data_IF_956136713646
#
_entry.id   IF_956136713646
#
_cell.length_a   1.000
_cell.length_b   1.000
_cell.length_c   1.000
_cell.angle_alpha   90.00
_cell.angle_beta   90.00
_cell.angle_gamma   90.00
#
_symmetry.space_group_name_H-M   'P 1'
#
loop_
_entity.id
_entity.type
_entity.pdbx_description
1 polymer ?
#
# COMPACT_ATOMS: atom_id res chain seq x y z
N UNK A 1 11.84 -1.24 18.37
CA UNK A 1 11.46 -0.17 17.31
C UNK A 1 10.22 -0.05 17.15
N UNK A 2 9.66 1.21 16.88
CA UNK A 2 7.92 1.66 16.72
C UNK A 2 8.21 1.84 14.69
N UNK A 3 6.96 1.26 14.29
CA UNK A 3 6.76 1.80 12.85
C UNK A 3 5.50 2.69 13.08
N UNK A 4 5.45 3.81 12.89
CA UNK A 4 4.35 4.44 13.18
C UNK A 4 3.27 4.25 11.78
N UNK A 5 2.28 4.19 11.59
CA UNK A 5 1.15 4.22 10.28
C UNK A 5 -0.45 4.66 10.82
N UNK A 6 -0.69 5.15 9.73
CA UNK A 6 -1.79 6.00 9.25
C UNK A 6 -2.55 4.80 8.73
N UNK A 7 -3.89 4.82 9.34
CA UNK A 7 -4.82 3.75 8.28
C UNK A 7 -6.24 3.98 8.51
N UNK A 8 -7.06 4.59 7.12
CA UNK A 8 -8.28 4.73 6.96
C UNK A 8 -9.24 3.76 7.72
N UNK A 9 -8.75 2.32 7.28
CA UNK A 9 -9.81 1.13 7.97
C UNK A 9 -9.25 0.75 9.48
N UNK A 10 -10.32 0.46 10.22
CA UNK A 10 -10.56 0.32 11.70
C UNK A 10 -10.79 -1.92 11.69
N UNK A 11 -9.34 -2.25 12.20
CA UNK A 11 -9.72 -3.60 12.65
C UNK A 11 -10.94 -3.41 13.97
N UNK A 12 -11.43 -5.00 13.96
CA UNK A 12 -12.11 -5.60 14.90
C UNK A 12 -11.66 -5.49 16.19
N UNK A 13 -9.97 -5.66 16.38
CA UNK A 13 -9.75 -5.85 17.84
C UNK A 13 -8.59 -4.68 17.47
N UNK A 14 -8.63 -4.07 19.03
CA UNK A 14 -7.38 -3.05 19.35
C UNK A 14 -5.64 -3.45 19.14
N UNK A 15 -5.82 -4.78 19.37
CA UNK A 15 -3.98 -5.02 19.67
C UNK A 15 -3.93 -6.72 18.65
N UNK A 16 -3.00 -6.56 17.96
CA UNK A 16 -2.50 -7.82 17.27
C UNK A 16 -1.33 -7.99 17.80
N UNK A 17 -1.56 -9.47 17.68
CA UNK A 17 0.36 -10.19 18.03
C UNK A 17 0.34 -11.08 16.53
N UNK A 18 1.56 -10.90 16.14
CA UNK A 18 1.84 -11.50 15.05
C UNK A 18 3.02 -11.98 14.61
N UNK A 19 3.34 -12.93 13.98
CA UNK A 19 4.85 -13.04 13.27
C UNK A 19 4.54 -13.71 11.69
N UNK A 20 5.52 -12.33 10.72
CA UNK A 20 5.14 -12.49 9.84
C UNK A 20 6.82 -12.61 8.96
N UNK A 21 7.40 -13.56 8.29
CA UNK A 21 8.59 -14.15 7.65
C UNK A 21 9.81 -13.67 8.73
N UNK A 22 9.39 -14.17 9.62
CA UNK A 22 9.91 -14.42 11.32
C UNK A 22 10.18 -13.47 12.18
N UNK A 23 9.68 -12.28 12.26
CA UNK A 23 9.82 -11.13 12.99
C UNK A 23 8.25 -10.99 13.49
N UNK A 24 8.54 -11.30 14.74
CA UNK A 24 7.52 -10.52 15.85
C UNK A 24 6.86 -9.43 15.74
N UNK A 25 5.65 -9.46 15.57
CA UNK A 25 4.78 -8.00 15.94
C UNK A 25 3.81 -7.76 16.89
N UNK A 26 3.31 -6.61 17.28
CA UNK A 26 2.37 -5.84 17.84
C UNK A 26 2.02 -4.56 17.49
N UNK A 27 0.75 -5.06 16.91
CA UNK A 27 0.27 -3.81 16.31
C UNK A 27 -0.83 -3.25 17.05
N UNK A 28 -0.60 -2.13 17.72
CA UNK A 28 -1.35 -1.18 18.32
C UNK A 28 -2.13 -0.04 17.35
N UNK A 29 -3.95 -0.20 17.50
CA UNK A 29 -4.35 0.83 17.28
C UNK A 29 -4.96 1.55 17.76
N UNK A 30 -3.95 2.91 17.88
CA UNK A 30 -4.70 4.26 18.30
C UNK A 30 -5.80 4.78 18.18
N UNK A 31 -5.99 6.08 18.86
CA UNK A 31 -7.29 6.91 18.64
C UNK A 31 -6.60 7.87 17.07
N UNK A 32 -7.29 7.27 16.02
CA UNK A 32 -7.46 7.70 14.81
C UNK A 32 -6.94 9.38 14.72
N UNK A 33 -8.08 9.95 15.48
CA UNK A 33 -8.08 11.33 15.35
C UNK A 33 -6.83 12.50 16.18
N UNK A 34 -6.25 11.49 16.96
CA UNK A 34 -5.02 11.90 17.69
C UNK A 34 -3.64 11.90 17.23
N UNK A 35 -3.86 9.94 17.15
CA UNK A 35 -2.15 9.35 16.96
C UNK A 35 -2.43 8.22 15.90
N UNK A 36 -1.54 8.34 15.35
CA UNK A 36 -0.95 6.96 13.93
C UNK A 36 -1.12 6.10 14.81
N UNK A 37 -1.27 4.62 14.12
CA UNK A 37 -1.09 3.48 14.66
C UNK A 37 0.22 3.15 14.80
N UNK A 38 0.46 1.82 15.68
CA UNK A 38 1.61 1.76 15.59
C UNK A 38 1.97 -0.17 15.51
N UNK A 39 2.85 -0.14 14.53
CA UNK A 39 3.60 -1.86 14.43
C UNK A 39 4.85 -2.07 15.30
N UNK A 40 4.91 -2.59 16.78
CA UNK A 40 6.06 -2.85 17.14
C UNK A 40 7.00 -4.20 16.89
N UNK A 41 8.35 -3.85 17.30
CA UNK A 41 8.99 -5.22 17.43
C UNK A 41 10.16 -4.61 18.36
N UNK A 42 10.82 -5.79 18.69
CA UNK A 42 11.57 -5.74 19.80
C UNK A 42 13.07 -5.89 18.72
N UNK A 43 14.47 -5.14 18.96
CA UNK A 43 15.34 -5.94 18.07
C UNK A 43 15.87 -6.35 18.89
N UNK A 44 16.90 -7.76 18.41
CA UNK A 44 17.93 -8.40 19.24
C UNK A 44 19.43 -7.65 19.94
N UNK A 45 20.10 -6.61 18.85
CA UNK A 45 20.61 -5.73 19.22
C UNK A 45 20.25 -4.42 19.00
N UNK A 46 20.70 -2.98 19.86
CA UNK A 46 20.54 -1.69 19.13
C UNK A 46 21.50 -1.16 17.90
N UNK A 47 23.13 -1.95 18.00
CA UNK A 47 24.06 -1.89 17.40
C UNK A 47 24.27 -2.23 16.19
N UNK A 48 23.06 -3.28 15.36
CA UNK A 48 23.56 -3.61 14.00
C UNK A 48 22.00 -2.80 13.20
N UNK A 49 22.83 -1.86 12.70
CA UNK A 49 21.61 -0.70 11.40
C UNK A 49 21.24 -1.54 10.51
N UNK A 50 21.77 -3.01 9.93
CA UNK A 50 21.40 -3.68 8.62
C UNK A 50 20.10 -4.58 9.21
N UNK A 51 20.63 -5.10 10.57
CA UNK A 51 19.25 -5.58 11.60
C UNK A 51 18.25 -4.87 11.49
N UNK A 52 18.23 -3.48 12.36
CA UNK A 52 16.94 -2.66 11.84
C UNK A 52 16.25 -1.90 10.59
N UNK A 53 17.13 -2.29 9.51
CA UNK A 53 16.79 -1.82 8.16
C UNK A 53 16.01 -3.25 7.45
N UNK A 54 16.34 -4.00 7.69
CA UNK A 54 15.99 -5.71 7.53
C UNK A 54 14.50 -5.63 8.01
N UNK A 55 14.36 -5.32 9.48
CA UNK A 55 12.87 -5.55 10.40
C UNK A 55 12.18 -4.77 9.29
N UNK A 56 12.93 -3.33 9.70
CA UNK A 56 11.78 -2.19 9.41
C UNK A 56 11.71 -2.45 7.96
N UNK A 57 11.87 -3.23 6.73
CA UNK A 57 11.42 -3.78 5.71
C UNK A 57 10.55 -4.41 5.73
N UNK A 58 10.89 -5.41 6.68
CA UNK A 58 9.41 -6.38 6.67
C UNK A 58 8.41 -6.09 7.00
N UNK A 59 8.26 -5.45 8.34
CA UNK A 59 7.45 -4.31 8.54
C UNK A 59 6.88 -3.48 7.66
N UNK A 60 7.32 -2.68 6.96
CA UNK A 60 6.77 -2.16 5.89
C UNK A 60 6.33 -2.91 4.47
N UNK A 61 6.73 -4.32 4.25
CA UNK A 61 6.27 -4.77 3.64
C UNK A 61 4.97 -5.05 3.75
N UNK A 62 4.79 -5.87 5.39
CA UNK A 62 3.48 -5.97 5.99
C UNK A 62 2.25 -5.03 5.71
N UNK A 63 2.46 -3.95 6.21
CA UNK A 63 1.55 -3.15 5.71
C UNK A 63 1.37 -2.48 4.27
N UNK A 64 2.15 -3.00 3.48
CA UNK A 64 1.63 -2.73 2.21
C UNK A 64 1.09 -4.34 1.69
N UNK A 65 1.50 -4.95 2.17
CA UNK A 65 0.30 -6.62 1.57
C UNK A 65 -1.08 -5.78 2.58
N UNK A 66 -1.03 -5.58 3.51
CA UNK A 66 -2.39 -5.28 4.80
C UNK A 66 -2.60 -3.82 3.90
N UNK A 67 -2.26 -2.88 3.49
CA UNK A 67 -2.67 -1.95 1.77
C UNK A 67 -3.99 -2.53 1.47
N UNK A 68 -3.08 -3.30 0.27
CA UNK A 68 -3.37 -4.21 -0.56
C UNK A 68 -4.71 -5.25 -0.27
N UNK A 69 -4.82 -5.89 0.62
CA UNK A 69 -5.96 -6.81 1.35
C UNK A 69 -7.37 -5.77 1.53
N UNK A 70 -6.87 -4.85 2.44
CA UNK A 70 -8.28 -4.65 2.96
C UNK A 70 -8.65 -3.24 2.01
N UNK A 71 -7.85 -3.01 0.93
CA UNK A 71 -8.18 -1.64 -0.19
C UNK A 71 -8.03 -0.49 0.61
N UNK A 72 -7.26 -0.20 1.60
CA UNK A 72 -7.19 0.54 2.62
C UNK A 72 -6.10 1.44 2.19
N UNK A 73 -5.75 3.03 2.66
CA UNK A 73 -4.59 3.97 2.69
C UNK A 73 -4.10 3.66 3.88
N UNK A 74 -2.44 3.29 3.52
CA UNK A 74 -1.57 2.91 4.81
C UNK A 74 -0.47 4.36 4.96
N UNK A 75 -0.27 5.20 5.10
CA UNK A 75 0.90 6.29 5.11
C UNK A 75 2.05 5.54 6.33
N UNK A 76 3.16 5.05 5.88
CA UNK A 76 4.37 4.67 6.82
C UNK A 76 5.29 6.42 7.45
N UNK A 77 4.99 6.14 8.64
CA UNK A 77 6.40 6.89 9.48
C UNK A 77 7.24 6.02 10.29
N UNK A 78 8.60 6.21 10.03
CA UNK A 78 9.92 5.80 10.94
C UNK A 78 9.76 6.65 12.18
N UNK A 79 9.40 6.23 13.47
CA UNK A 79 8.55 6.73 14.82
C UNK A 79 10.29 6.29 15.47
N UNK A 80 11.24 5.98 14.85
CA UNK A 80 12.47 5.00 15.84
C UNK A 80 12.18 4.07 16.77
N UNK A 81 13.11 4.18 17.96
CA UNK A 81 12.99 3.30 18.72
C UNK A 81 13.14 3.42 20.42
N UNK A 82 12.27 3.04 21.25
CA UNK A 82 12.66 3.34 22.66
C UNK A 82 13.37 1.89 23.08
N UNK A 83 14.09 2.31 23.57
CA UNK A 83 14.90 0.79 24.35
C UNK A 83 13.74 0.09 25.30
N UNK A 84 13.98 -1.32 25.23
CA UNK A 84 13.26 -1.94 25.42
C UNK A 84 14.31 -3.61 26.51
N UNK A 85 13.60 -3.49 27.94
CA UNK A 85 14.21 -4.65 28.21
C UNK A 85 14.65 -5.94 28.33
N UNK A 86 16.04 -6.31 27.65
CA UNK A 86 16.20 -7.39 27.08
C UNK A 86 15.72 -8.87 27.46
N UNK A 87 14.80 -8.93 28.46
CA UNK A 87 13.87 -10.24 29.09
C UNK A 87 12.50 -9.88 28.97
N UNK A 88 12.25 -8.72 28.45
CA UNK A 88 10.51 -8.16 28.43
C UNK A 88 9.81 -8.75 27.01
N UNK A 89 9.05 -9.55 27.42
CA UNK A 89 8.19 -10.42 26.56
C UNK A 89 7.51 -8.85 25.67
N UNK A 90 7.22 -8.89 24.28
CA UNK A 90 6.65 -8.10 23.36
C UNK A 90 5.31 -7.82 23.30
N UNK A 91 5.14 -8.93 24.11
CA UNK A 91 3.22 -8.35 25.15
C UNK A 91 3.19 -7.50 25.57
N UNK A 92 4.14 -7.34 26.60
CA UNK A 92 4.20 -5.94 27.45
C UNK A 92 4.82 -4.78 26.89
N UNK A 93 5.21 -4.70 25.83
CA UNK A 93 5.67 -3.55 25.01
C UNK A 93 4.61 -2.77 25.20
N UNK A 94 5.13 -1.08 25.37
CA UNK A 94 3.85 -0.36 25.42
C UNK A 94 4.44 0.69 23.66
N UNK A 95 3.55 1.62 23.16
CA UNK A 95 3.92 2.42 22.36
C UNK A 95 4.47 3.43 23.64
N UNK A 96 5.62 3.91 22.96
CA UNK A 96 6.08 5.26 24.01
C UNK A 96 6.82 6.27 22.76
N UNK A 97 6.87 6.13 21.50
CA UNK A 97 6.92 7.24 20.60
C UNK A 97 5.46 7.58 20.15
N UNK A 98 4.90 8.40 19.58
CA UNK A 98 3.36 8.97 18.78
C UNK A 98 4.10 10.28 17.99
N UNK A 99 3.39 9.90 16.81
CA UNK A 99 2.76 11.05 15.70
C UNK A 99 1.79 11.04 15.42
N UNK A 100 1.19 12.01 14.88
CA UNK A 100 -0.08 12.59 14.49
C UNK A 100 -0.40 12.23 13.05
N UNK A 101 -1.96 11.53 12.44
CA UNK A 101 -2.34 11.04 11.36
C UNK A 101 -2.09 11.78 10.37
N UNK A 102 -0.92 10.97 9.27
CA UNK A 102 -0.89 12.28 8.33
C UNK A 102 -1.68 11.42 6.97
N UNK A 103 -2.37 10.29 7.02
CA UNK A 103 -2.95 9.86 6.02
C UNK A 103 -4.43 10.42 5.55
N UNK A 104 -4.92 10.11 4.31
CA UNK A 104 -6.23 10.68 4.05
C UNK A 104 -7.17 10.30 5.46
N UNK A 105 -7.89 11.12 5.84
CA UNK A 105 -9.14 10.94 6.51
C UNK A 105 -10.58 10.08 5.54
N UNK A 106 -10.54 8.96 4.89
CA UNK A 106 -11.36 8.06 3.70
C UNK A 106 -12.80 7.77 4.93
N UNK A 107 -13.55 8.75 6.10
CA UNK A 107 -14.53 8.02 6.64
C UNK A 107 -14.10 6.73 7.17
N UNK A 108 -14.31 6.71 8.51
CA UNK A 108 -13.40 6.02 9.21
C UNK A 108 -14.75 4.24 9.26
N UNK A 109 -14.46 3.61 8.47
CA UNK A 109 -14.83 2.05 8.01
C UNK A 109 -14.00 1.04 9.17
N UNK A 110 -15.13 0.21 9.56
CA UNK A 110 -14.54 -0.14 11.12
C UNK A 110 -15.14 -1.93 10.34
N UNK A 111 -14.55 -2.78 10.86
CA UNK A 111 -14.61 -4.23 11.38
C UNK A 111 -13.75 -4.78 10.13
N UNK A 112 -12.87 -4.30 9.30
CA UNK A 112 -11.65 -4.96 9.04
C UNK A 112 -11.31 -6.30 9.74
N UNK A 113 -10.94 -7.02 9.35
CA UNK A 113 -9.44 -8.48 9.30
C UNK A 113 -8.49 -8.44 9.00
N UNK A 114 -7.64 -9.31 10.22
CA UNK A 114 -5.92 -9.51 9.86
C UNK A 114 -5.65 -10.80 9.97
N UNK A 115 -6.77 -11.59 8.94
CA UNK A 115 -6.65 -12.66 9.02
C UNK A 115 -6.09 -13.63 7.73
N UNK A 116 -5.65 -12.76 6.57
CA UNK A 116 -5.04 -13.21 5.38
C UNK A 116 -4.38 -12.09 5.06
N UNK A 117 -3.38 -12.16 3.48
CA UNK A 117 -2.61 -10.72 3.38
C UNK A 117 -2.46 -11.57 2.08
N UNK A 118 -1.76 -11.12 0.65
CA UNK A 118 -0.82 -11.24 -0.48
C UNK A 118 0.10 -12.06 0.36
N UNK A 119 0.85 -13.26 -0.28
CA UNK A 119 2.03 -13.87 -0.14
C UNK A 119 2.64 -13.29 -1.38
N UNK A 120 4.12 -12.25 -0.72
CA UNK A 120 5.34 -11.71 -1.40
C UNK A 120 6.06 -12.32 -1.58
N UNK A 121 6.57 -12.66 -2.95
CA UNK A 121 7.39 -13.61 -2.97
C UNK A 121 8.78 -13.00 -3.72
N UNK A 122 8.65 -12.19 -4.28
CA UNK A 122 9.25 -11.34 -5.40
C UNK A 122 9.90 -9.92 -4.82
N UNK A 123 11.03 -9.32 -5.41
CA UNK A 123 11.44 -7.96 -5.02
C UNK A 123 10.55 -7.46 -5.58
N UNK A 124 10.28 -7.58 -7.02
CA UNK A 124 9.14 -6.90 -7.85
C UNK A 124 7.92 -6.82 -6.95
N UNK A 125 7.46 -7.74 -6.50
CA UNK A 125 6.19 -7.50 -5.88
C UNK A 125 5.76 -6.35 -4.66
N UNK A 126 7.11 -6.88 -3.79
CA UNK A 126 7.06 -6.49 -2.94
C UNK A 126 7.50 -4.28 -3.00
N UNK A 127 8.05 -4.31 -4.22
CA UNK A 127 8.12 -2.65 -4.54
C UNK A 127 6.91 -2.28 -5.11
N UNK A 128 6.10 -3.18 -6.10
CA UNK A 128 5.44 -2.49 -6.54
C UNK A 128 4.26 -2.31 -5.85
N UNK A 129 3.77 -3.11 -4.06
CA UNK A 129 3.43 -2.81 -3.68
C UNK A 129 3.15 -1.90 -2.49
N UNK A 130 4.48 -1.35 -2.21
CA UNK A 130 5.15 -0.37 -1.28
C UNK A 130 4.45 1.16 -2.05
N UNK A 131 5.07 0.89 -3.32
CA UNK A 131 4.32 2.50 -4.64
C UNK A 131 3.03 2.21 -4.42
N UNK A 132 2.64 1.26 -4.77
CA UNK A 132 1.14 0.80 -4.47
C UNK A 132 0.36 1.33 -3.40
N UNK A 133 0.88 1.14 -1.84
CA UNK A 133 0.65 2.00 -0.60
C UNK A 133 0.60 3.29 -0.40
N UNK A 134 1.43 3.56 -1.70
CA UNK A 134 2.37 5.05 -1.51
C UNK A 134 1.05 6.29 -1.96
N UNK A 135 0.80 5.94 -3.29
CA UNK A 135 -0.13 6.51 -4.12
C UNK A 135 -1.09 6.18 -3.57
N UNK A 136 -1.89 4.76 -2.87
CA UNK A 136 -3.11 5.40 -2.28
C UNK A 136 -3.11 6.18 -0.90
N UNK A 137 -2.07 6.47 -0.36
CA UNK A 137 -2.04 7.39 0.73
C UNK A 137 -1.97 8.70 0.60
N UNK A 138 -1.39 9.06 -0.69
CA UNK A 138 -1.42 10.20 -0.92
C UNK A 138 -2.45 11.17 -1.41
N UNK A 139 -2.87 12.80 -0.75
CA UNK A 139 -3.74 13.49 -0.62
C UNK A 139 -3.47 14.11 -1.95
N UNK A 140 -2.47 14.00 -2.69
CA UNK A 140 -2.09 14.22 -4.15
C UNK A 140 -2.35 13.64 -5.38
N UNK A 141 -3.39 13.92 -6.29
CA UNK A 141 -3.92 12.87 -7.06
C UNK A 141 -2.50 12.81 -7.86
N UNK A 142 -2.24 14.14 -8.25
CA UNK A 142 -1.30 14.37 -9.56
C UNK A 142 0.06 13.45 -8.80
N UNK A 143 0.87 13.23 -7.44
CA UNK A 143 1.67 12.49 -6.95
C UNK A 143 1.14 11.13 -7.34
N UNK A 144 -0.45 10.22 -7.21
CA UNK A 144 -0.55 9.19 -6.94
C UNK A 144 -0.45 8.72 -8.43
N UNK A 145 -0.18 9.73 -9.20
CA UNK A 145 -0.41 9.53 -11.04
C UNK A 145 1.01 9.40 -11.13
N UNK A 146 1.75 9.64 -11.01
CA UNK A 146 3.39 9.55 -11.01
C UNK A 146 3.99 8.19 -10.36
N UNK A 147 3.61 7.68 -9.45
CA UNK A 147 4.02 6.72 -8.83
C UNK A 147 3.03 5.50 -8.75
N UNK A 148 1.93 5.39 -9.66
CA UNK A 148 0.88 4.75 -10.15
C UNK A 148 1.55 4.35 -11.52
N UNK A 149 1.63 5.02 -12.46
CA UNK A 149 2.85 5.09 -13.75
C UNK A 149 4.15 4.38 -13.93
N UNK A 150 5.15 4.89 -12.09
CA UNK A 150 6.07 3.93 -12.36
C UNK A 150 6.43 3.08 -11.85
N UNK A 151 4.80 1.86 -11.02
CA UNK A 151 4.61 0.72 -10.70
C UNK A 151 4.82 0.03 -12.62
N UNK A 152 3.98 0.51 -13.23
CA UNK A 152 3.85 0.09 -14.71
C UNK A 152 4.75 -0.07 -15.34
N UNK A 153 6.08 1.24 -15.21
CA UNK A 153 7.47 1.11 -15.95
C UNK A 153 8.44 0.22 -14.93
N UNK A 154 8.09 -0.37 -13.91
CA UNK A 154 8.97 -1.03 -13.01
C UNK A 154 9.54 -2.65 -13.75
N UNK A 155 8.68 -3.20 -15.18
CA UNK A 155 9.00 -4.09 -15.44
C UNK A 155 8.29 -3.84 -17.29
N UNK A 156 7.48 -3.12 -17.26
CA UNK A 156 6.73 -3.00 -19.17
C UNK A 156 7.91 -1.55 -19.77
N UNK A 157 8.64 -2.20 -20.91
CA UNK A 157 9.26 -1.54 -21.48
C UNK A 157 8.09 -0.25 -22.57
N UNK A 158 7.28 -0.47 -22.78
CA UNK A 158 6.15 0.66 -23.38
C UNK A 158 5.01 0.74 -22.68
N UNK A 159 4.95 0.80 -21.59
CA UNK A 159 3.29 1.54 -20.62
C UNK A 159 2.29 2.06 -21.27
N UNK A 160 2.75 2.52 -22.60
CA UNK A 160 1.40 3.33 -23.43
C UNK A 160 0.50 2.40 -24.28
N UNK A 161 1.40 1.42 -25.07
CA UNK A 161 0.86 0.57 -25.06
C UNK A 161 0.34 -0.27 -24.67
N UNK A 162 0.51 -1.23 -23.64
CA UNK A 162 0.28 -1.72 -22.81
C UNK A 162 -1.11 -1.10 -22.06
N UNK A 163 -1.20 -0.06 -21.44
CA UNK A 163 -2.11 0.62 -21.12
C UNK A 163 -3.42 0.60 -22.39
N UNK A 164 -3.25 0.59 -23.94
CA UNK A 164 -4.19 0.73 -25.02
C UNK A 164 -4.99 -0.86 -24.77
N UNK A 165 -3.73 -1.78 -24.92
CA UNK A 165 -4.27 -3.33 -25.00
C UNK A 165 -4.48 -3.62 -23.66
N UNK A 166 -4.96 -3.13 -22.75
CA UNK A 166 -4.87 -4.24 -21.09
C UNK A 166 -6.61 -3.33 -20.82
N UNK A 167 -7.05 -2.13 -21.41
CA UNK A 167 -7.77 -1.29 -21.03
C UNK A 167 -9.55 -2.07 -21.09
N UNK A 168 -9.86 -3.12 -22.09
CA UNK A 168 -10.79 -3.73 -21.74
C UNK A 168 -10.76 -5.08 -21.52
N UNK A 169 -9.78 -5.48 -20.45
CA UNK A 169 -9.61 -6.70 -20.18
C UNK A 169 -9.53 -6.32 -18.50
N UNK A 170 -10.33 -4.87 -18.11
CA UNK A 170 -10.79 -5.05 -16.89
C UNK A 170 -11.94 -4.29 -17.06
N UNK A 171 -12.76 -5.06 -16.13
CA UNK A 171 -14.14 -4.73 -15.97
C UNK A 171 -14.50 -4.77 -15.04
N UNK A 172 -14.10 -3.73 -14.15
CA UNK A 172 -15.14 -3.06 -12.85
C UNK A 172 -15.65 -1.84 -13.69
N UNK A 173 -17.26 -2.30 -13.50
CA UNK A 173 -17.94 -0.91 -14.19
C UNK A 173 -17.67 0.39 -13.99
N UNK A 174 -17.23 1.14 -12.50
CA UNK A 174 -16.91 2.34 -12.45
C UNK A 174 -15.63 3.11 -13.58
N UNK A 175 -14.53 1.74 -13.69
CA UNK A 175 -13.34 1.93 -14.75
C UNK A 175 -13.86 2.50 -16.31
N UNK A 176 -15.17 1.89 -16.15
CA UNK A 176 -15.38 1.65 -17.63
C UNK A 176 -16.23 3.20 -17.99
N UNK A 177 -16.70 3.61 -17.57
CA UNK A 177 -17.40 4.65 -16.95
C UNK A 177 -16.66 6.03 -16.78
N UNK A 178 -15.20 5.67 -16.26
CA UNK A 178 -14.19 6.63 -15.83
C UNK A 178 -13.06 6.93 -17.26
N UNK A 179 -12.89 6.18 -17.60
CA UNK A 179 -12.59 6.41 -18.96
C UNK A 179 -13.07 7.11 -19.96
N UNK A 180 -14.35 6.84 -20.10
CA UNK A 180 -15.22 7.51 -20.93
C UNK A 180 -15.57 9.07 -20.43
N UNK A 181 -14.99 9.66 -19.48
CA UNK A 181 -15.23 10.64 -18.92
C UNK A 181 -13.83 11.77 -19.26
N UNK A 182 -12.95 10.66 -19.18
CA UNK A 182 -11.32 11.19 -19.71
C UNK A 182 -11.41 11.55 -20.86
N UNK A 183 -10.70 13.36 -20.76
CA UNK A 183 -10.92 14.09 -22.24
C UNK A 183 -9.51 13.68 -23.03
N UNK A 184 -10.02 12.84 -23.86
CA UNK A 184 -8.54 12.33 -24.56
C UNK A 184 -8.54 12.90 -26.25
N UNK A 185 -9.19 14.05 -26.43
CA UNK A 185 -9.54 14.48 -27.59
C UNK A 185 -8.61 14.18 -28.56
N UNK A 186 -9.22 12.95 -29.36
CA UNK A 186 -8.72 12.25 -29.98
C UNK A 186 -7.55 11.44 -30.06
N UNK A 187 -6.29 11.41 -28.92
CA UNK A 187 -5.50 10.46 -28.60
C UNK A 187 -5.89 9.11 -27.66
N UNK A 188 -4.94 7.95 -28.04
CA UNK A 188 -5.07 6.78 -27.27
C UNK A 188 -4.63 7.39 -25.55
N UNK A 189 -5.32 6.07 -25.11
CA UNK A 189 -5.69 6.25 -23.88
C UNK A 189 -3.51 6.10 -22.74
N UNK A 190 -2.95 5.42 -23.86
CA UNK A 190 -1.44 5.43 -23.21
C UNK A 190 -0.77 7.18 -23.56
N UNK A 191 -1.27 7.42 -24.59
CA UNK A 191 -0.68 8.76 -25.38
C UNK A 191 -1.31 9.75 -24.14
N UNK A 192 -2.69 9.46 -23.67
CA UNK A 192 -3.02 10.68 -22.57
C UNK A 192 -2.31 10.84 -21.43
N UNK A 193 -2.20 9.52 -21.01
CA UNK A 193 -1.84 9.46 -19.45
C UNK A 193 -0.25 9.45 -19.84
N UNK A 194 0.87 9.12 -20.64
CA UNK A 194 1.90 10.12 -20.81
C UNK A 194 2.17 11.11 -20.58
N UNK A 195 1.57 12.27 -22.12
CA UNK A 195 1.81 13.15 -22.47
C UNK A 195 0.90 14.36 -21.28
N UNK A 196 -0.61 14.13 -21.35
CA UNK A 196 -0.84 14.64 -20.45
C UNK A 196 -1.72 15.13 -19.40
N UNK A 197 -0.96 13.76 -18.54
CA UNK A 197 -0.93 13.15 -17.16
C UNK A 197 0.84 13.75 -16.35
N UNK A 198 1.53 12.80 -16.78
CA UNK A 198 2.75 12.42 -16.35
C UNK A 198 3.85 13.34 -16.83
N UNK A 199 4.09 13.64 -18.05
CA UNK A 199 4.90 15.02 -18.74
C UNK A 199 4.61 16.22 -17.68
N UNK A 200 3.22 16.48 -18.35
CA UNK A 200 2.75 17.57 -17.40
C UNK A 200 2.55 18.27 -16.43
N UNK A 201 2.52 16.90 -15.58
CA UNK A 201 3.05 16.91 -13.81
C UNK A 201 4.80 17.73 -13.59
N UNK A 202 5.45 15.78 -14.73
CA UNK A 202 6.83 16.28 -14.41
C UNK A 202 7.72 17.72 -15.02
N UNK A 203 6.88 18.28 -15.99
CA UNK A 203 7.43 19.70 -16.54
C UNK A 203 6.34 20.71 -16.51
N UNK A 204 6.73 21.54 -15.68
CA UNK A 204 5.86 23.28 -15.43
C UNK A 204 5.86 23.57 -16.85
N UNK A 205 6.92 23.94 -17.86
CA UNK A 205 7.07 24.66 -19.22
C UNK A 205 6.95 23.31 -20.37
N UNK A 206 6.04 24.09 -21.41
CA UNK A 206 5.66 23.32 -22.54
C UNK A 206 7.28 23.19 -23.33
N UNK A 207 7.56 22.06 -24.16
CA UNK A 207 8.59 22.04 -24.73
C UNK A 207 8.05 22.67 -26.33
N UNK A 208 9.08 23.95 -26.73
CA UNK A 208 8.48 24.36 -28.14
C UNK A 208 7.70 22.85 -28.85
N UNK A 209 6.79 23.30 -29.59
CA UNK A 209 6.23 22.45 -30.79
C UNK A 209 5.68 21.50 -30.28
N UNK A 210 5.35 21.18 -29.25
CA UNK A 210 4.28 19.65 -28.50
C UNK A 210 2.97 20.51 -28.46
N UNK A 211 2.03 19.98 -28.60
CA UNK A 211 0.80 20.00 -28.31
C UNK A 211 0.93 19.28 -26.83
N UNK A 212 0.86 19.39 -25.64
CA UNK A 212 0.59 18.68 -24.42
C UNK A 212 -0.52 20.11 -23.46
N UNK A 213 -1.73 19.49 -22.67
CA UNK A 213 -2.13 19.72 -21.72
C UNK A 213 -1.38 20.66 -20.96
N UNK A 214 -1.71 22.15 -20.57
CA UNK A 214 -1.33 22.91 -19.58
C UNK A 214 -1.97 22.16 -18.51
N UNK A 215 -1.60 22.21 -17.15
CA UNK A 215 -2.13 21.66 -16.04
C UNK A 215 -1.71 22.78 -15.50
N UNK A 216 -2.98 23.16 -14.80
CA UNK A 216 -3.27 24.51 -13.70
C UNK A 216 -3.83 23.88 -12.10
N UNK A 217 -3.16 23.54 -11.17
CA UNK A 217 -3.50 22.92 -10.05
C UNK A 217 -4.31 23.65 -9.22
N UNK A 218 -4.50 25.14 -9.51
CA UNK A 218 -5.73 26.23 -8.78
C UNK A 218 -6.68 26.27 -9.48
N UNK A 219 -6.82 25.59 -10.85
CA UNK A 219 -8.41 25.12 -11.14
C UNK A 219 -9.11 24.03 -10.91
N UNK A 220 -10.24 24.14 -10.93
CA UNK A 220 -10.52 23.07 -10.41
C UNK A 220 -11.33 21.88 -11.09
N UNK A 221 -11.68 22.29 -12.89
CA UNK A 221 -11.75 21.55 -13.65
C UNK A 221 -10.51 20.34 -13.92
N UNK A 222 -9.02 21.09 -13.41
CA UNK A 222 -8.38 20.35 -13.96
C UNK A 222 -7.79 19.26 -12.59
N UNK A 223 -8.14 20.14 -11.47
CA UNK A 223 -8.13 19.39 -10.07
C UNK A 223 -9.49 17.38 -10.38
N UNK A 224 -10.32 18.04 -10.95
CA UNK A 224 -11.49 16.78 -11.54
C UNK A 224 -10.45 15.72 -11.86
N UNK A 225 -10.08 16.19 -13.52
CA UNK A 225 -9.56 15.73 -14.18
C UNK A 225 -7.93 14.49 -13.93
N UNK A 226 -7.47 15.51 -12.67
CA UNK A 226 -6.14 14.65 -12.00
C UNK A 226 -6.93 13.60 -11.12
N UNK A 227 -8.04 13.73 -10.64
CA UNK A 227 -8.73 12.99 -9.92
C UNK A 227 -9.46 11.36 -9.94
N UNK A 228 -10.11 11.70 -11.80
CA UNK A 228 -10.07 10.94 -12.76
C UNK A 228 -9.08 9.66 -13.00
N UNK A 229 -7.96 11.01 -13.49
CA UNK A 229 -7.20 10.11 -14.22
C UNK A 229 -6.31 9.23 -12.98
N UNK A 230 -6.24 9.49 -11.62
CA UNK A 230 -5.48 8.50 -11.03
C UNK A 230 -6.31 7.73 -10.05
N UNK A 231 -7.23 7.81 -10.58
CA UNK A 231 -8.38 6.58 -10.53
C UNK A 231 -8.30 5.38 -11.03
N UNK A 232 -8.18 5.63 -12.41
CA UNK A 232 -7.94 4.92 -13.70
C UNK A 232 -6.78 4.26 -13.48
N UNK A 233 -6.04 5.13 -13.10
CA UNK A 233 -4.20 4.68 -12.97
C UNK A 233 -4.38 3.38 -12.28
N UNK A 234 -4.83 3.89 -10.73
CA UNK A 234 -5.16 3.08 -9.59
C UNK A 234 -5.89 1.49 -10.35
N UNK A 235 -6.91 1.44 -10.88
CA UNK A 235 -7.49 0.19 -11.62
C UNK A 235 -6.56 -0.23 -12.46
N UNK A 236 -5.49 0.80 -13.32
CA UNK A 236 -4.22 -0.33 -13.99
C UNK A 236 -3.37 -1.00 -13.46
N UNK A 237 -2.81 -0.05 -11.84
CA UNK A 237 -1.35 -0.78 -11.52
C UNK A 237 -2.13 -1.66 -10.53
N UNK A 238 -3.48 -2.00 -10.07
CA UNK A 238 -3.80 -3.12 -9.67
C UNK A 238 -3.78 -4.43 -10.91
N UNK A 239 -4.41 -3.77 -11.63
CA UNK A 239 -4.31 -4.80 -12.63
C UNK A 239 -3.07 -5.77 -13.03
N UNK A 240 -1.61 -4.88 -13.33
CA UNK A 240 -0.30 -5.22 -13.18
C UNK A 240 -0.05 -5.82 -12.32
N UNK A 241 0.03 -5.27 -10.80
CA UNK A 241 0.20 -5.99 -9.90
C UNK A 241 -0.18 -7.21 -9.70
N UNK A 242 -1.88 -7.46 -9.76
CA UNK A 242 -2.75 -9.15 -9.46
C UNK A 242 -1.69 -9.80 -10.95
N UNK A 243 -1.99 -9.34 -12.05
CA UNK A 243 -1.81 -10.22 -13.01
C UNK A 243 -0.11 -10.39 -13.91
N UNK A 244 0.57 -9.02 -14.15
CA UNK A 244 1.98 -9.25 -14.34
C UNK A 244 2.81 -9.75 -13.87
N UNK A 245 2.60 -9.42 -12.38
CA UNK A 245 3.44 -9.30 -11.13
C UNK A 245 3.02 -10.77 -10.22
N UNK A 246 1.74 -11.56 -10.90
CA UNK A 246 1.21 -12.98 -10.63
C UNK A 246 1.47 -12.58 -8.86
N UNK A 247 0.64 -11.90 -8.89
CA UNK A 247 0.40 -11.32 -6.79
C UNK A 247 -0.95 -12.10 -6.28
N UNK A 248 -1.55 -13.12 -6.65
CA UNK A 248 -2.25 -14.22 -6.86
C UNK A 248 -2.44 -14.94 -5.26
N UNK A 249 -0.94 -15.67 -5.16
CA UNK A 249 -1.77 -16.57 -3.60
C UNK A 249 -1.65 -15.43 -2.38
N UNK A 250 -1.91 -16.02 -1.23
CA UNK A 250 -2.38 -15.52 -0.30
C UNK A 250 -1.57 -16.25 1.13
N UNK A 251 -0.90 -15.49 2.03
CA UNK A 251 -0.98 -16.16 3.41
C UNK A 251 -2.03 -16.10 4.62
N UNK A 252 -2.24 -16.68 5.38
CA UNK A 252 -3.29 -16.71 6.90
C UNK A 252 -2.40 -16.48 7.74
N UNK A 253 -3.28 -15.51 8.68
CA UNK A 253 -2.73 -15.56 10.29
C UNK A 253 -3.36 -16.62 10.97
N UNK A 254 -2.69 -17.31 11.45
CA UNK A 254 -3.23 -18.69 12.14
C UNK A 254 -2.40 -19.07 13.39
N UNK A 255 -2.57 -19.76 14.40
CA UNK A 255 -2.38 -20.52 15.61
C UNK A 255 -2.58 -22.02 15.45
N UNK A 256 -1.69 -22.82 16.01
CA UNK A 256 -1.82 -24.17 16.32
C UNK A 256 -2.40 -24.75 17.42
N UNK A 257 -2.34 -23.68 18.53
CA UNK A 257 -2.99 -23.86 19.83
C UNK A 257 -2.96 -22.44 20.38
N UNK A 258 -4.22 -22.12 21.10
CA UNK A 258 -4.86 -20.92 21.62
C UNK A 258 -3.73 -19.95 22.15
N UNK A 259 -3.05 -20.62 22.87
CA UNK A 259 -2.08 -19.66 23.43
C UNK A 259 -0.89 -19.39 23.22
N UNK A 260 -0.46 -19.56 21.95
CA UNK A 260 0.95 -19.93 21.14
C UNK A 260 0.72 -18.38 20.42
N UNK A 261 2.16 -18.20 20.34
CA UNK A 261 2.30 -16.90 18.99
C UNK A 261 1.65 -16.82 17.77
N UNK A 262 0.51 -15.92 17.20
CA UNK A 262 -0.06 -15.82 15.93
C UNK A 262 1.02 -15.83 14.76
N UNK A 263 1.27 -16.42 13.34
CA UNK A 263 2.10 -16.53 12.40
C UNK A 263 1.17 -16.80 10.83
N UNK A 264 2.09 -15.95 10.44
CA UNK A 264 1.49 -15.88 8.97
C UNK A 264 2.30 -16.91 8.19
N UNK A 265 1.36 -17.90 7.49
CA UNK A 265 1.52 -19.26 6.75
C UNK A 265 0.98 -18.94 5.26
N UNK A 266 2.05 -19.90 4.50
CA UNK A 266 1.22 -19.69 3.40
C UNK A 266 0.19 -20.75 3.11
N UNK A 267 -0.56 -20.22 2.15
CA UNK A 267 -2.53 -21.41 1.91
C UNK A 267 -2.05 -22.54 1.59
N UNK A 268 -0.90 -23.10 1.24
CA UNK A 268 -0.71 -24.47 1.06
C UNK A 268 -0.39 -24.79 2.54
N UNK A 269 0.73 -24.43 3.25
CA UNK A 269 0.87 -25.39 4.71
C UNK A 269 -0.54 -24.79 5.58
N UNK A 270 -1.33 -23.81 5.30
CA UNK A 270 -2.40 -23.43 6.09
C UNK A 270 -3.53 -24.69 5.77
N UNK A 271 -3.18 -25.32 4.48
CA UNK A 271 -4.13 -26.46 4.03
C UNK A 271 -4.24 -28.06 4.50
N UNK A 272 -3.14 -27.86 4.56
CA UNK A 272 -2.17 -29.56 4.98
C UNK A 272 -2.07 -29.44 6.45
N UNK A 273 -2.40 -28.52 6.81
CA UNK A 273 -2.04 -28.62 9.13
C UNK A 273 -3.63 -28.09 9.87
N UNK A 274 -3.40 -28.77 10.73
CA UNK A 274 -4.56 -28.65 11.90
C UNK A 274 -4.65 -26.70 12.20
N UNK A 275 -4.59 -25.96 11.48
CA UNK A 275 -4.32 -24.39 12.04
C UNK A 275 -6.27 -24.02 12.48
N UNK A 276 -6.14 -23.28 13.22
CA UNK A 276 -7.27 -22.27 13.38
C UNK A 276 -7.07 -20.76 13.19
N UNK A 277 -8.13 -20.05 12.21
CA UNK A 277 -7.29 -18.49 12.54
C UNK A 277 -7.33 -18.39 13.55
N UNK A 278 -6.19 -16.76 13.45
CA UNK A 278 -6.23 -16.74 14.96
C UNK A 278 -6.61 -15.58 15.63
N UNK A 279 -7.58 -14.88 14.74
CA UNK A 279 -8.46 -13.58 15.34
C UNK A 279 -9.44 -13.08 14.16
N UNK A 280 -10.40 -14.75 14.39
CA UNK A 280 -11.75 -14.77 13.82
C UNK A 280 -13.08 -13.42 13.82
#
# INVERSE_FOLDING_TARGET
MHIGFSNDRRFKHKIYHFEYKGVRFKLIQNNPRRWADVLLTILPTYQDHLVEQEIYKIGAEFLSGLCWENNSCIALENLGGCGWPDNASLRKAKCLSFSFSTGPINGLVTGYGLTQLPYIETENQRIALAWFREAKSSNKDWLAILIFWNILESTISDPEKWLNDTKNLIHTPFFQEEIKELPLNGKSLGDYFKNDCRHAIAHIKKEPGRKRAELNIDVGVDIKRMKLSSSVLEEFAKYFIKNELNLDKKCYLVRERRKEFPKFVTEQIYKQMHYEIAYP
#
